data_IF_480188791429
#
_entry.id   IF_480188791429
#
_cell.length_a   1.000
_cell.length_b   1.000
_cell.length_c   1.000
_cell.angle_alpha   90.00
_cell.angle_beta   90.00
_cell.angle_gamma   90.00
#
_symmetry.space_group_name_H-M   'P 1'
#
loop_
_entity.id
_entity.type
_entity.pdbx_description
1 polymer ?
#
# COMPACT_ATOMS: atom_id res chain seq x y z
N UNK A 1 18.74 3.56 11.83
CA UNK A 1 19.62 3.42 10.88
C UNK A 1 19.95 5.16 10.41
N UNK A 2 21.05 5.01 10.34
CA UNK A 2 21.63 6.43 9.61
C UNK A 2 21.67 6.60 8.15
N UNK A 3 21.99 7.85 7.61
CA UNK A 3 22.36 7.61 5.92
C UNK A 3 23.33 6.91 5.64
N UNK A 4 24.74 6.94 6.16
CA UNK A 4 25.72 6.26 5.90
C UNK A 4 25.38 4.49 5.58
N UNK A 5 25.04 3.86 7.08
CA UNK A 5 24.45 2.69 7.15
C UNK A 5 23.57 2.42 6.28
N UNK A 6 22.13 3.01 5.70
CA UNK A 6 21.43 2.53 4.72
C UNK A 6 22.18 2.53 3.18
N UNK A 7 22.96 3.54 3.24
CA UNK A 7 23.13 3.59 1.54
C UNK A 7 24.33 2.50 1.51
N UNK A 8 25.62 1.93 3.08
CA UNK A 8 26.24 0.59 2.81
C UNK A 8 25.40 -0.34 2.40
N UNK A 9 24.24 -0.92 2.92
CA UNK A 9 23.42 -1.95 2.83
C UNK A 9 22.85 -1.99 1.38
N UNK A 10 22.40 -0.53 1.06
CA UNK A 10 22.19 -0.42 -0.39
C UNK A 10 23.09 -0.48 -1.90
N UNK A 11 24.35 -0.01 -1.06
CA UNK A 11 25.36 -0.24 -2.60
C UNK A 11 25.40 -1.45 -3.19
N UNK A 12 25.72 -3.04 -2.47
CA UNK A 12 25.78 -3.97 -3.30
C UNK A 12 24.28 -4.45 -4.09
N UNK A 13 22.81 -4.08 -3.76
CA UNK A 13 21.94 -4.69 -4.21
C UNK A 13 22.24 -3.32 -5.76
N UNK A 14 22.22 -2.03 -5.26
CA UNK A 14 22.47 -0.98 -6.16
C UNK A 14 23.24 -1.53 -7.75
N UNK A 15 24.45 -2.27 -7.13
CA UNK A 15 25.18 -2.25 -8.20
C UNK A 15 25.11 -3.68 -8.85
N UNK A 16 24.77 -4.75 -8.13
CA UNK A 16 24.10 -5.88 -8.83
C UNK A 16 22.54 -5.68 -9.82
N UNK A 17 22.02 -4.52 -9.25
CA UNK A 17 20.16 -4.48 -10.36
C UNK A 17 21.26 -3.25 -11.71
N UNK A 18 22.19 -3.04 -11.36
CA UNK A 18 22.98 -1.69 -12.68
C UNK A 18 23.49 -3.09 -13.48
N UNK A 19 24.44 -4.10 -12.62
CA UNK A 19 24.99 -5.67 -13.70
C UNK A 19 23.81 -5.73 -14.25
N UNK A 20 23.16 -6.33 -13.87
CA UNK A 20 21.76 -6.98 -13.64
C UNK A 20 20.05 -6.74 -13.89
N UNK A 21 20.00 -6.02 -14.74
CA UNK A 21 18.31 -5.58 -14.20
C UNK A 21 17.09 -6.55 -13.78
N UNK A 22 17.43 -7.34 -14.34
CA UNK A 22 16.57 -8.63 -14.04
C UNK A 22 16.12 -9.48 -12.71
N UNK A 23 17.75 -8.81 -11.66
CA UNK A 23 18.09 -9.14 -10.31
C UNK A 23 17.13 -8.26 -9.81
N UNK A 24 16.51 -7.41 -10.04
CA UNK A 24 15.27 -6.25 -9.53
C UNK A 24 14.40 -6.59 -9.73
N UNK A 25 13.82 -7.48 -10.14
CA UNK A 25 12.53 -8.50 -10.53
C UNK A 25 11.91 -9.08 -9.70
N UNK A 26 11.28 -8.85 -8.69
CA UNK A 26 10.80 -9.24 -7.61
C UNK A 26 9.13 -9.57 -7.67
N UNK A 27 8.96 -11.40 -7.93
CA UNK A 27 7.41 -11.62 -7.89
C UNK A 27 6.99 -11.45 -6.66
N UNK A 28 5.91 -11.14 -6.13
CA UNK A 28 5.17 -10.93 -4.86
C UNK A 28 4.21 -11.62 -4.71
N UNK A 29 3.72 -12.47 -4.21
CA UNK A 29 2.72 -13.36 -4.22
C UNK A 29 1.92 -13.50 -2.87
N UNK A 30 0.80 -13.39 -2.84
CA UNK A 30 -0.19 -13.56 -2.16
C UNK A 30 -1.55 -14.98 -2.45
N UNK A 31 -1.80 -14.79 -0.94
CA UNK A 31 -2.71 -16.69 -1.32
C UNK A 31 -4.13 -16.21 -0.66
N UNK A 32 -4.66 -16.61 -1.09
CA UNK A 32 -6.31 -16.80 0.08
C UNK A 32 -6.86 -18.04 -0.55
N UNK A 33 -7.61 -18.51 0.62
CA UNK A 33 -8.58 -19.54 0.23
C UNK A 33 -10.07 -19.00 0.12
N UNK A 34 -11.43 -19.65 -0.44
CA UNK A 34 -12.00 -18.85 0.04
C UNK A 34 -13.43 -20.17 0.85
N UNK A 35 -13.72 -19.39 2.04
CA UNK A 35 -14.90 -20.58 2.56
C UNK A 35 -15.79 -20.85 2.34
N UNK A 36 -16.55 -22.00 2.00
CA UNK A 36 -17.13 -22.59 1.44
C UNK A 36 -18.64 -22.81 2.82
N UNK A 37 -18.80 -22.59 3.48
CA UNK A 37 -19.60 -21.87 4.37
C UNK A 37 -20.45 -20.46 4.99
N UNK A 38 -18.97 -19.77 4.48
CA UNK A 38 -19.47 -18.34 4.58
C UNK A 38 -18.91 -17.75 3.73
N UNK A 39 -19.31 -16.05 3.77
CA UNK A 39 -18.89 -15.20 2.16
C UNK A 39 -17.88 -14.49 3.11
N UNK A 40 -16.30 -15.30 3.13
CA UNK A 40 -15.21 -15.46 3.76
C UNK A 40 -13.84 -15.67 2.76
N UNK A 41 -12.78 -15.17 2.55
CA UNK A 41 -11.87 -15.36 2.27
C UNK A 41 -10.59 -15.05 3.25
N UNK A 42 -9.96 -16.69 3.61
CA UNK A 42 -8.47 -16.69 4.60
C UNK A 42 -7.77 -16.76 3.65
N UNK A 43 -6.88 -15.44 4.17
CA UNK A 43 -5.83 -14.94 3.69
C UNK A 43 -4.24 -15.38 4.09
N UNK A 44 -3.26 -16.09 3.60
CA UNK A 44 -2.26 -16.48 4.16
C UNK A 44 -1.37 -15.22 4.39
N UNK A 45 -1.17 -14.60 5.60
CA UNK A 45 -0.08 -14.06 5.52
C UNK A 45 0.84 -14.45 6.77
N UNK A 46 2.04 -13.94 6.84
CA UNK A 46 3.25 -14.49 7.31
C UNK A 46 4.01 -14.36 8.37
N UNK A 47 2.65 -13.82 9.03
CA UNK A 47 2.18 -13.65 10.87
C UNK A 47 1.20 -14.43 11.37
N UNK A 48 0.28 -14.35 10.42
CA UNK A 48 -1.54 -15.19 11.16
C UNK A 48 -2.09 -15.43 9.90
N UNK A 49 -2.78 -16.47 9.77
CA UNK A 49 -3.96 -16.82 8.75
C UNK A 49 -4.86 -15.60 9.01
N UNK A 50 -5.18 -14.88 8.29
CA UNK A 50 -6.37 -13.61 8.27
C UNK A 50 -7.98 -14.03 8.03
N UNK A 51 -8.68 -13.77 8.25
CA UNK A 51 -10.46 -14.08 7.53
C UNK A 51 -10.58 -12.58 7.14
N UNK A 52 -10.62 -12.64 5.79
CA UNK A 52 -11.16 -11.73 4.87
C UNK A 52 -12.44 -11.64 4.88
N UNK A 53 -13.83 -10.50 4.78
CA UNK A 53 -15.44 -10.46 4.96
C UNK A 53 -15.77 -9.48 3.70
N UNK A 54 -16.81 -9.90 3.84
CA UNK A 54 -17.40 -8.47 3.34
C UNK A 54 -17.26 -7.32 4.70
N UNK A 55 -17.45 -5.86 3.86
CA UNK A 55 -17.65 -4.99 4.68
C UNK A 55 -19.33 -4.76 5.06
N UNK A 56 -19.76 -4.20 6.56
CA UNK A 56 -21.07 -4.34 7.06
C UNK A 56 -21.79 -3.48 6.30
N UNK A 57 -21.22 -2.39 5.48
CA UNK A 57 -22.07 -1.82 4.25
C UNK A 57 -22.38 -2.58 3.31
N UNK A 58 -22.61 -3.56 2.97
CA UNK A 58 -22.44 -5.14 1.68
C UNK A 58 -22.98 -6.15 2.62
N UNK A 59 -23.05 -6.11 3.97
CA UNK A 59 -23.67 -7.14 4.52
C UNK A 59 -22.90 -8.08 5.33
N UNK A 60 -21.74 -7.71 5.51
CA UNK A 60 -20.68 -8.26 6.04
C UNK A 60 -21.18 -8.29 7.94
N UNK A 61 -20.02 -9.37 8.49
CA UNK A 61 -20.37 -9.28 10.39
C UNK A 61 -19.85 -8.20 10.42
N UNK A 62 -18.94 -7.87 10.33
CA UNK A 62 -17.46 -6.69 11.02
C UNK A 62 -16.73 -7.59 11.70
N UNK A 63 -17.02 -8.54 11.80
CA UNK A 63 -15.62 -9.65 12.53
C UNK A 63 -14.62 -10.26 11.84
N UNK A 64 -14.84 -9.96 10.25
CA UNK A 64 -13.76 -10.72 9.70
C UNK A 64 -13.02 -8.94 9.10
N UNK A 65 -11.84 -9.07 8.51
CA UNK A 65 -11.03 -8.13 7.95
C UNK A 65 -11.81 -7.15 6.72
N UNK A 66 -11.94 -6.26 6.32
CA UNK A 66 -12.22 -5.63 4.72
C UNK A 66 -11.09 -5.40 4.65
N UNK A 67 -11.25 -5.55 3.23
CA UNK A 67 -10.23 -5.74 2.19
C UNK A 67 -9.70 -4.47 1.47
N UNK A 68 -11.16 -3.99 1.86
CA UNK A 68 -11.19 -1.82 1.57
C UNK A 68 -9.67 -1.57 2.44
N UNK A 69 -9.87 -1.90 3.48
CA UNK A 69 -9.31 -1.31 4.48
C UNK A 69 -7.82 -1.90 4.65
N UNK A 70 -8.06 -3.14 4.14
CA UNK A 70 -6.42 -4.03 3.86
C UNK A 70 -5.96 -3.07 2.95
N UNK A 71 -6.24 -2.28 2.24
CA UNK A 71 -5.78 -2.15 0.71
C UNK A 71 -5.07 -0.68 1.35
N UNK A 72 -5.47 -0.05 2.72
CA UNK A 72 -5.70 1.44 2.57
C UNK A 72 -4.69 1.22 4.11
N UNK A 73 -4.44 -0.06 4.96
CA UNK A 73 -3.39 -0.43 5.51
C UNK A 73 -2.19 -0.53 4.95
N UNK A 74 -2.30 -1.36 3.41
CA UNK A 74 -0.68 -1.10 3.05
C UNK A 74 -0.23 -0.31 2.10
N UNK A 75 -1.39 0.89 1.54
CA UNK A 75 -0.90 2.22 1.54
C UNK A 75 -0.10 2.67 2.39
N UNK A 76 -0.74 2.83 3.65
CA UNK A 76 -0.31 2.94 4.93
C UNK A 76 1.15 3.22 5.17
N UNK A 77 0.90 1.56 5.41
CA UNK A 77 2.38 0.75 5.22
C UNK A 77 3.26 1.56 4.48
N UNK A 78 3.43 1.12 3.02
CA UNK A 78 4.41 1.01 2.39
C UNK A 78 5.18 2.87 2.17
N UNK A 79 4.04 3.59 2.19
CA UNK A 79 4.07 5.05 1.83
C UNK A 79 4.80 5.82 3.01
N UNK A 80 4.60 4.89 4.89
CA UNK A 80 5.59 5.63 5.98
C UNK A 80 6.65 5.15 5.70
N UNK A 81 6.83 3.52 5.50
CA UNK A 81 8.39 3.31 5.37
C UNK A 81 9.28 4.12 4.32
N UNK A 82 8.93 4.18 2.97
CA UNK A 82 9.18 4.83 1.84
C UNK A 82 9.35 6.34 2.83
N UNK A 83 8.85 7.13 3.00
CA UNK A 83 8.92 8.63 3.75
C UNK A 83 9.86 8.14 4.50
N UNK A 84 10.48 6.95 5.52
CA UNK A 84 11.71 7.84 6.35
C UNK A 84 12.70 6.98 5.66
N UNK A 85 12.56 6.33 4.67
CA UNK A 85 13.91 6.09 4.11
C UNK A 85 14.49 7.07 2.96
N UNK A 86 13.47 7.60 2.75
CA UNK A 86 13.48 8.88 1.94
C UNK A 86 14.45 9.58 2.80
N UNK A 87 13.23 10.11 3.62
CA UNK A 87 13.96 11.31 5.02
C UNK A 87 15.81 11.25 5.52
N UNK A 88 15.65 9.49 5.73
CA UNK A 88 17.01 8.95 6.14
C UNK A 88 17.78 9.47 4.65
N UNK A 89 17.48 8.83 3.38
CA UNK A 89 18.87 9.28 2.62
C UNK A 89 19.20 10.84 2.14
N UNK A 90 18.34 11.78 2.36
CA UNK A 90 17.77 13.08 2.53
C UNK A 90 18.67 13.60 3.55
N UNK A 91 19.11 13.14 4.91
CA UNK A 91 19.58 13.61 6.07
C UNK A 91 18.71 14.58 6.75
N UNK A 92 17.42 14.21 6.16
CA UNK A 92 16.48 15.41 6.56
C UNK A 92 16.04 15.12 8.30
N UNK A 93 15.88 15.91 8.74
CA UNK A 93 15.24 15.85 10.10
C UNK A 93 14.14 15.94 10.56
N UNK A 94 13.30 14.05 10.67
CA UNK A 94 12.32 13.97 10.85
C UNK A 94 12.18 13.52 12.23
N UNK A 95 11.23 13.84 12.97
CA UNK A 95 11.31 13.68 14.41
C UNK A 95 9.83 11.94 14.25
N UNK A 96 9.06 12.81 14.91
CA UNK A 96 7.73 11.58 15.22
C UNK A 96 6.81 11.88 14.30
N UNK A 97 6.38 10.70 13.31
CA UNK A 97 5.58 10.92 12.03
C UNK A 97 4.46 10.55 11.93
N UNK A 98 3.26 10.72 11.68
CA UNK A 98 1.92 10.05 11.20
C UNK A 98 1.30 10.03 9.77
N UNK A 99 1.24 8.46 9.37
CA UNK A 99 0.71 8.02 7.96
C UNK A 99 -0.70 8.09 8.32
N UNK A 100 -1.73 8.68 7.21
CA UNK A 100 -3.51 8.55 7.32
C UNK A 100 -3.82 7.95 5.88
N UNK A 101 -4.93 7.34 5.26
CA UNK A 101 -5.24 7.17 4.42
C UNK A 101 -6.57 7.12 4.99
N UNK A 102 -7.43 7.61 3.56
CA UNK A 102 -8.85 7.60 4.01
C UNK A 102 -9.29 7.59 2.34
N UNK A 103 -10.50 6.77 2.28
CA UNK A 103 -11.26 6.59 0.85
C UNK A 103 -12.64 6.41 0.40
N UNK A 104 -13.23 6.75 -0.49
CA UNK A 104 -14.67 6.65 -0.81
C UNK A 104 -14.87 5.93 -1.37
N UNK A 105 -16.47 4.98 -1.13
CA UNK A 105 -16.96 3.22 -1.94
C UNK A 105 -18.31 4.31 -2.41
N UNK A 106 -18.53 3.37 -3.47
CA UNK A 106 -20.42 3.74 -3.42
C UNK A 106 -20.66 2.27 -4.13
N UNK A 107 -21.02 1.83 -2.54
CA UNK A 107 -21.03 0.28 -2.50
C UNK A 107 -22.27 -0.04 -3.57
N UNK A 108 -23.32 0.72 -4.20
CA UNK A 108 -24.56 0.55 -5.04
C UNK A 108 -23.94 -0.10 -6.37
N UNK A 109 -22.49 -0.19 -7.05
CA UNK A 109 -21.90 -0.49 -7.62
C UNK A 109 -21.59 -2.06 -6.97
N UNK A 110 -21.06 -2.00 -6.54
CA UNK A 110 -20.65 -3.55 -5.68
C UNK A 110 -21.82 -4.47 -5.76
N UNK A 111 -22.92 -4.14 -5.07
CA UNK A 111 -24.31 -4.80 -4.65
C UNK A 111 -24.69 -4.61 -6.28
N UNK A 112 -24.40 -4.12 -7.64
CA UNK A 112 -25.43 -4.24 -8.57
C UNK A 112 -26.75 -3.49 -8.78
N UNK A 113 -26.63 -2.35 -7.43
CA UNK A 113 -27.95 -1.58 -7.71
C UNK A 113 -27.82 -0.45 -8.71
N UNK A 114 -26.83 0.15 -8.54
CA UNK A 114 -26.86 1.74 -9.79
C UNK A 114 -25.44 0.61 -10.60
N UNK A 115 -26.23 0.76 -11.91
CA UNK A 115 -24.63 0.04 -13.14
C UNK A 115 -23.96 1.43 -13.42
N UNK A 116 -24.35 2.61 -12.90
CA UNK A 116 -23.65 3.33 -13.23
C UNK A 116 -22.87 4.49 -12.34
N UNK A 117 -22.84 3.45 -11.17
CA UNK A 117 -21.96 3.61 -9.53
C UNK A 117 -20.69 2.90 -10.19
N UNK A 118 -19.46 3.24 -9.65
CA UNK A 118 -18.53 2.64 -9.90
C UNK A 118 -17.80 2.26 -8.84
N UNK A 119 -17.28 0.35 -9.26
CA UNK A 119 -16.88 -0.46 -8.28
C UNK A 119 -15.27 0.21 -8.05
N UNK A 120 -15.25 0.24 -7.16
CA UNK A 120 -13.51 0.43 -5.78
C UNK A 120 -14.07 2.25 -5.79
N UNK A 121 -12.70 2.29 -5.22
CA UNK A 121 -12.61 3.73 -4.29
C UNK A 121 -12.31 4.57 -5.76
N UNK A 122 -13.42 5.51 -5.17
CA UNK A 122 -13.88 6.86 -5.99
C UNK A 122 -12.44 7.77 -5.55
N UNK A 123 -11.99 7.81 -4.61
CA UNK A 123 -10.62 8.91 -3.81
C UNK A 123 -10.42 8.45 -3.20
N UNK A 124 -9.08 8.81 -3.05
CA UNK A 124 -8.40 7.92 -1.63
C UNK A 124 -7.08 9.14 -1.96
N UNK A 125 -7.54 9.71 -0.16
CA UNK A 125 -6.80 10.92 -0.29
C UNK A 125 -5.84 10.16 1.29
N UNK A 126 -4.29 10.39 0.95
CA UNK A 126 -3.42 10.38 2.24
C UNK A 126 -2.14 11.47 3.01
N UNK A 127 -2.41 11.45 3.78
CA UNK A 127 -2.51 12.54 4.79
C UNK A 127 -0.59 12.00 5.12
N UNK A 128 0.58 13.15 5.81
CA UNK A 128 1.35 13.40 6.57
C UNK A 128 1.45 14.15 7.51
N UNK A 129 1.29 14.05 8.84
CA UNK A 129 1.64 14.65 9.79
C UNK A 129 3.10 14.89 10.27
N UNK A 130 3.83 15.63 9.99
CA UNK A 130 5.41 15.41 10.19
C UNK A 130 5.84 16.41 11.10
N UNK A 131 6.61 15.98 12.50
CA UNK A 131 7.22 17.01 13.06
C UNK A 131 8.60 17.18 12.87
N UNK A 132 9.00 17.99 12.35
CA UNK A 132 10.31 18.80 11.73
C UNK A 132 10.43 20.55 11.84
N UNK A 133 11.23 20.55 11.93
CA UNK A 133 11.66 22.20 11.63
C UNK A 133 12.31 22.25 10.44
N UNK A 134 12.53 21.46 9.72
CA UNK A 134 13.28 21.89 7.95
C UNK A 134 12.32 22.60 7.07
N UNK A 135 12.54 23.68 6.49
CA UNK A 135 12.06 24.52 5.62
C UNK A 135 11.07 23.75 4.50
N UNK A 136 9.89 24.63 4.59
CA UNK A 136 8.87 23.77 3.59
C UNK A 136 9.25 23.30 1.89
N UNK A 137 10.08 23.84 1.40
CA UNK A 137 11.02 23.42 0.14
C UNK A 137 11.70 21.76 0.50
N UNK A 138 12.38 21.43 1.61
CA UNK A 138 12.57 20.33 1.58
C UNK A 138 11.67 19.24 2.20
N UNK A 139 10.49 19.76 2.68
CA UNK A 139 9.36 19.08 2.84
C UNK A 139 8.72 18.85 1.65
N UNK A 140 8.56 19.55 1.05
CA UNK A 140 7.58 19.14 -0.40
C UNK A 140 8.71 18.20 -1.26
N UNK A 141 10.22 18.30 -0.92
CA UNK A 141 11.09 17.54 -1.68
C UNK A 141 10.53 16.21 -1.19
N UNK A 142 10.94 15.84 0.37
CA UNK A 142 10.42 14.69 0.72
C UNK A 142 9.71 14.33 0.57
N UNK A 143 7.83 14.75 0.05
CA UNK A 143 6.85 14.37 -0.06
C UNK A 143 6.39 14.09 -1.80
N UNK A 144 7.10 14.52 -2.40
CA UNK A 144 7.56 14.39 -3.80
C UNK A 144 8.20 12.88 -3.88
N UNK A 145 9.21 13.10 -2.79
CA UNK A 145 10.07 11.39 -3.49
C UNK A 145 9.46 10.56 -2.59
N UNK A 146 8.90 10.67 -2.29
CA UNK A 146 8.06 9.73 -0.87
C UNK A 146 7.00 9.45 -2.16
N UNK A 147 5.85 10.16 -2.57
CA UNK A 147 5.02 9.82 -3.70
C UNK A 147 5.47 9.30 -4.68
N UNK A 148 6.91 9.74 -5.33
CA UNK A 148 7.30 8.65 -6.45
C UNK A 148 7.92 7.32 -6.12
N UNK A 149 8.14 7.04 -5.02
CA UNK A 149 9.07 5.62 -4.49
C UNK A 149 8.24 4.76 -3.84
N UNK A 150 6.36 5.19 -3.76
CA UNK A 150 5.98 4.20 -3.14
C UNK A 150 5.49 3.82 -3.80
N UNK A 151 5.94 2.49 -3.71
CA UNK A 151 5.38 1.01 -4.76
C UNK A 151 3.68 1.19 -4.84
N UNK A 152 3.58 0.84 -3.78
CA UNK A 152 1.44 0.90 -3.39
C UNK A 152 0.63 2.28 -3.82
N UNK A 153 1.36 3.31 -3.69
CA UNK A 153 0.55 4.83 -4.31
C UNK A 153 1.25 4.39 -5.94
N UNK A 154 1.66 3.97 -6.37
CA UNK A 154 2.19 4.28 -7.82
C UNK A 154 1.54 2.67 -8.12
N UNK A 155 1.18 1.88 -7.88
CA UNK A 155 0.25 0.86 -8.24
C UNK A 155 -1.35 0.95 -8.33
N UNK A 156 -1.46 2.04 -7.56
CA UNK A 156 -2.87 3.00 -7.23
C UNK A 156 -3.51 3.42 -8.58
N UNK A 157 -2.39 4.49 -8.69
CA UNK A 157 -1.94 5.61 -9.38
C UNK A 157 -2.24 5.37 -10.86
N UNK A 158 -1.08 4.64 -11.29
CA UNK A 158 -0.84 3.74 -12.41
C UNK A 158 -1.29 2.47 -12.66
N UNK A 159 -2.87 2.16 -13.15
CA UNK A 159 -3.45 0.64 -13.02
C UNK A 159 -1.64 -0.53 -14.28
N UNK A 160 -1.79 -1.79 -13.49
CA UNK A 160 -0.90 -2.62 -14.16
C UNK A 160 -2.10 -3.21 -14.55
N UNK A 161 -1.63 -3.98 -15.39
CA UNK A 161 -2.18 -5.27 -16.55
C UNK A 161 -2.47 -5.87 -15.38
N UNK A 162 -3.78 -6.23 -15.55
CA UNK A 162 -4.71 -7.39 -14.64
C UNK A 162 -5.49 -8.38 -15.82
N UNK A 163 -5.04 -9.49 -15.14
CA UNK A 163 -5.23 -10.98 -15.87
C UNK A 163 -5.91 -11.39 -14.73
N UNK A 164 -7.30 -11.87 -15.29
CA UNK A 164 -8.29 -13.16 -14.44
C UNK A 164 -8.48 -14.17 -15.03
N UNK A 165 -8.79 -15.06 -14.33
CA UNK A 165 -8.45 -16.89 -14.89
C UNK A 165 -9.20 -17.23 -14.20
N UNK A 166 -9.96 -18.59 -14.32
CA UNK A 166 -10.30 -19.71 -13.58
C UNK A 166 -9.81 -21.19 -14.15
N UNK A 167 -9.59 -22.09 -13.28
CA UNK A 167 -9.16 -23.24 -13.27
C UNK A 167 -10.47 -24.13 -13.12
N UNK A 168 -10.99 -25.11 -13.40
CA UNK A 168 -11.38 -25.89 -12.42
C UNK A 168 -11.15 -27.44 -11.99
#
# INVERSE_FOLDING_TARGET
MDATALKTMQAPLKDAYREDAAKALITLKARGTLDDQSIACKVETGRALSVAGLHPATGGSGLELCSGDMLLEALVACAGVTLKAVATALEFKLGNATVEAEGDLDFRGTLGVARDAPVGFREIRLKFDLDTDEPQERIDSLIKLTERYCVVFQTINNKPVLTVSAQR
#
